data_IF_455759647386
#
_entry.id   IF_455759647386
#
_cell.length_a   1.000
_cell.length_b   1.000
_cell.length_c   1.000
_cell.angle_alpha   90.00
_cell.angle_beta   90.00
_cell.angle_gamma   90.00
#
_symmetry.space_group_name_H-M   'P 1'
#
loop_
_entity.id
_entity.type
_entity.pdbx_description
1 polymer ?
#
# COMPACT_ATOMS: atom_id res chain seq x y z
N UNK A 1 -14.19 1.89 -6.77
CA UNK A 1 -13.99 1.21 -5.78
C UNK A 1 -13.41 2.35 -5.04
N UNK A 2 -14.17 3.06 -3.73
CA UNK A 2 -13.29 3.42 -3.22
C UNK A 2 -13.68 2.82 -1.59
N UNK A 3 -12.25 2.79 -0.49
CA UNK A 3 -12.25 1.75 0.32
C UNK A 3 -11.45 3.24 1.55
N UNK A 4 -11.98 3.06 2.79
CA UNK A 4 -11.34 3.70 3.77
C UNK A 4 -10.48 2.89 4.16
N UNK A 5 -9.16 2.75 4.38
CA UNK A 5 -8.22 2.33 5.79
C UNK A 5 -7.83 3.34 6.68
N UNK A 6 -7.43 2.79 8.00
CA UNK A 6 -6.89 3.42 9.28
C UNK A 6 -5.43 3.02 9.41
N UNK A 7 -4.51 3.36 9.67
CA UNK A 7 -3.26 2.80 9.97
C UNK A 7 -3.48 3.73 11.87
N UNK A 8 -3.12 2.32 12.33
CA UNK A 8 -2.62 2.69 13.39
C UNK A 8 -1.05 2.65 13.89
N UNK A 9 -0.66 3.80 14.36
CA UNK A 9 0.70 3.49 14.50
C UNK A 9 1.82 3.05 15.53
N UNK A 10 1.21 1.91 15.98
CA UNK A 10 1.99 1.02 16.65
C UNK A 10 2.19 -0.56 15.99
N UNK A 11 3.37 -0.86 16.06
CA UNK A 11 4.46 -1.73 15.27
C UNK A 11 3.69 -2.62 14.01
N UNK A 12 4.56 -2.58 12.79
CA UNK A 12 4.12 -3.46 11.64
C UNK A 12 3.30 -3.96 11.28
N UNK A 13 2.09 -3.98 11.91
CA UNK A 13 0.76 -4.79 11.38
C UNK A 13 -0.02 -3.73 11.51
N UNK A 14 -0.56 -2.83 9.69
CA UNK A 14 -1.49 -1.90 9.33
C UNK A 14 -2.62 -3.27 9.37
N UNK A 15 -3.72 -3.32 10.05
CA UNK A 15 -4.78 -3.52 10.06
C UNK A 15 -5.81 -2.51 9.05
N UNK A 16 -6.02 -3.72 7.68
CA UNK A 16 -7.00 -2.80 6.62
C UNK A 16 -8.47 -3.65 6.91
N UNK A 17 -9.10 -2.45 7.33
CA UNK A 17 -10.61 -2.68 6.63
C UNK A 17 -10.81 -2.35 5.42
N UNK A 18 -11.77 -2.90 4.69
CA UNK A 18 -12.41 -2.82 3.73
C UNK A 18 -13.66 -2.64 3.64
N UNK A 19 -14.29 -1.18 3.06
CA UNK A 19 -15.63 -0.83 3.09
C UNK A 19 -15.82 -0.37 1.38
N UNK A 20 -17.02 -1.02 1.21
CA UNK A 20 -17.24 -0.23 -0.55
C UNK A 20 -18.33 1.29 0.08
N UNK A 21 -17.79 1.74 -0.70
CA UNK A 21 -18.27 3.75 -0.65
C UNK A 21 -19.76 3.29 -1.28
N UNK A 22 -20.80 3.25 -0.38
CA UNK A 22 -22.03 3.54 -1.50
C UNK A 22 -22.61 5.16 -2.16
N UNK A 23 -22.39 6.20 -1.59
CA UNK A 23 -22.33 7.57 -1.38
C UNK A 23 -21.23 8.27 -1.56
N UNK A 24 -20.93 8.86 -2.84
CA UNK A 24 -19.60 10.10 -3.09
C UNK A 24 -19.79 11.06 -2.30
N UNK A 25 -21.04 11.66 -1.42
CA UNK A 25 -21.44 12.37 -0.91
C UNK A 25 -20.25 12.53 0.48
N UNK A 26 -19.41 11.71 1.05
CA UNK A 26 -18.60 10.84 2.16
C UNK A 26 -16.99 11.95 1.70
N UNK A 27 -17.19 12.51 0.79
CA UNK A 27 -15.82 12.86 -0.05
C UNK A 27 -16.04 14.30 0.60
N UNK A 28 -16.56 15.38 0.80
CA UNK A 28 -17.46 15.88 1.46
C UNK A 28 -17.22 16.43 2.93
N UNK A 29 -17.24 14.94 3.15
CA UNK A 29 -17.68 15.17 4.76
C UNK A 29 -16.06 15.48 5.59
N UNK A 30 -15.41 14.13 4.52
CA UNK A 30 -13.79 14.03 4.78
C UNK A 30 -13.26 15.59 4.50
N UNK A 31 -13.69 16.22 3.44
CA UNK A 31 -12.70 17.31 3.36
C UNK A 31 -12.63 18.21 4.09
N UNK A 32 -14.17 18.53 4.95
CA UNK A 32 -14.29 19.28 5.89
C UNK A 32 -13.93 18.99 7.11
N UNK A 33 -13.38 17.84 7.82
CA UNK A 33 -12.70 17.40 8.74
C UNK A 33 -11.06 17.24 8.62
N UNK A 34 -10.73 16.68 7.53
CA UNK A 34 -9.44 16.44 7.04
C UNK A 34 -8.32 17.50 6.17
N UNK A 35 -9.37 18.31 5.62
CA UNK A 35 -8.54 19.60 4.33
C UNK A 35 -8.83 18.61 3.01
N UNK A 36 -8.54 19.41 2.10
CA UNK A 36 -8.51 18.59 0.64
C UNK A 36 -8.02 17.46 0.68
N UNK A 37 -8.23 16.40 -0.11
CA UNK A 37 -7.66 15.41 -0.19
C UNK A 37 -6.54 15.30 -1.37
N UNK A 38 -5.35 14.22 -1.05
CA UNK A 38 -4.03 14.42 -1.79
C UNK A 38 -4.90 13.37 -2.88
N UNK A 39 -4.95 14.00 -4.34
CA UNK A 39 -5.07 12.51 -5.48
C UNK A 39 -4.04 12.10 -6.35
N UNK A 40 -4.27 10.60 -6.05
CA UNK A 40 -3.15 10.28 -6.29
C UNK A 40 -3.62 9.21 -7.83
N UNK A 41 -3.20 9.49 -8.88
CA UNK A 41 -3.20 8.87 -10.29
C UNK A 41 -2.28 7.49 -10.23
N UNK A 42 -2.82 6.04 -10.25
CA UNK A 42 -1.75 5.41 -10.85
C UNK A 42 -3.35 4.15 -11.67
N UNK A 43 -2.08 3.11 -12.05
CA UNK A 43 -2.41 1.80 -12.52
C UNK A 43 -1.53 0.69 -11.92
N UNK A 44 -2.17 -0.02 -11.04
CA UNK A 44 -2.05 -0.76 -10.46
C UNK A 44 -2.04 -2.54 -11.44
N UNK A 45 -1.15 -3.17 -11.62
CA UNK A 45 -0.74 -4.84 -11.74
C UNK A 45 -0.80 -5.37 -10.27
N UNK A 46 -1.89 -6.67 -10.56
CA UNK A 46 -1.83 -7.34 -9.03
C UNK A 46 -1.41 -9.05 -9.39
N UNK A 47 -0.87 -9.24 -8.79
CA UNK A 47 -0.40 -10.59 -8.58
C UNK A 47 -0.59 -11.62 -7.61
N UNK A 48 -0.86 -12.79 -7.24
CA UNK A 48 -0.83 -13.48 -6.26
C UNK A 48 -0.17 -14.25 -5.67
N UNK A 49 0.21 -15.38 -5.17
CA UNK A 49 1.22 -16.25 -4.87
C UNK A 49 1.57 -16.96 -3.57
N UNK A 50 0.33 -17.57 -2.96
CA UNK A 50 0.43 -18.07 -1.40
C UNK A 50 -0.59 -16.70 -0.66
N UNK A 51 0.21 -16.89 0.20
CA UNK A 51 0.19 -15.77 1.04
C UNK A 51 0.46 -14.19 0.64
N UNK A 52 1.15 -14.20 -0.60
CA UNK A 52 1.54 -13.02 -1.07
C UNK A 52 0.81 -11.89 -1.91
N UNK A 53 0.56 -10.94 -1.88
CA UNK A 53 0.44 -10.18 -3.05
C UNK A 53 1.74 -9.02 -3.22
N UNK A 54 1.54 -9.34 -4.97
CA UNK A 54 2.35 -8.24 -5.54
C UNK A 54 1.57 -6.61 -6.25
N UNK A 55 2.29 -6.00 -5.83
CA UNK A 55 2.00 -4.77 -6.85
C UNK A 55 3.02 -4.36 -7.60
N UNK A 56 2.66 -4.25 -8.78
CA UNK A 56 3.57 -3.12 -9.55
C UNK A 56 2.24 -2.43 -10.26
N UNK A 57 3.14 -0.62 -9.87
CA UNK A 57 2.29 0.45 -9.71
C UNK A 57 2.81 1.56 -10.33
N UNK A 58 2.17 1.74 -11.49
CA UNK A 58 2.47 3.30 -12.32
C UNK A 58 2.14 4.42 -11.97
N UNK A 59 2.81 5.04 -11.05
CA UNK A 59 2.36 6.46 -10.75
C UNK A 59 2.43 7.86 -10.94
N UNK A 60 1.76 8.43 -11.51
CA UNK A 60 1.73 10.06 -12.42
C UNK A 60 2.75 10.60 -11.24
N UNK A 61 3.75 11.08 -11.83
CA UNK A 61 4.98 11.96 -10.99
C UNK A 61 5.44 11.52 -10.44
N UNK A 62 5.75 9.92 -10.16
CA UNK A 62 6.76 9.14 -9.77
C UNK A 62 7.52 8.52 -10.31
N UNK A 63 6.79 7.24 -11.11
CA UNK A 63 7.58 6.29 -11.94
C UNK A 63 6.87 4.75 -11.11
N UNK A 64 7.39 3.81 -11.40
CA UNK A 64 7.30 2.21 -11.39
C UNK A 64 7.51 2.17 -9.54
N UNK A 65 6.48 1.29 -9.13
CA UNK A 65 6.43 0.79 -7.97
C UNK A 65 6.05 -0.41 -7.64
N UNK A 66 7.47 -1.17 -7.04
CA UNK A 66 7.07 -2.47 -7.09
C UNK A 66 6.55 -2.90 -4.93
N UNK A 67 5.20 -3.17 -4.72
CA UNK A 67 5.35 -3.61 -3.20
C UNK A 67 5.21 -4.81 -3.59
N UNK A 68 5.27 -5.70 -1.99
CA UNK A 68 4.72 -6.87 -1.77
C UNK A 68 4.59 -6.98 -0.51
N UNK A 69 3.18 -7.49 -0.43
CA UNK A 69 2.50 -7.31 0.87
C UNK A 69 2.25 -8.85 1.32
N UNK A 70 2.39 -9.19 2.51
CA UNK A 70 2.40 -10.74 2.80
C UNK A 70 0.80 -10.52 3.83
N UNK A 71 -0.56 -11.12 3.62
CA UNK A 71 -1.58 -11.44 3.62
C UNK A 71 -1.33 -12.38 5.29
N UNK A 72 -1.85 -11.93 6.76
CA UNK A 72 -1.86 -12.65 7.53
C UNK A 72 -3.11 -13.38 7.79
N UNK A 73 -3.25 -14.88 7.66
CA UNK A 73 -4.21 -15.42 8.81
C UNK A 73 -3.82 -15.33 9.96
N UNK A 74 -4.21 -14.22 11.20
CA UNK A 74 -4.24 -14.34 12.77
C UNK A 74 -3.81 -15.35 13.43
N UNK A 75 -2.97 -16.09 13.17
CA UNK A 75 -2.52 -17.34 14.09
C UNK A 75 -0.64 -17.43 13.93
N UNK A 76 -0.18 -17.10 12.88
CA UNK A 76 1.51 -17.16 12.78
C UNK A 76 2.23 -15.80 12.78
N UNK A 77 2.48 -15.37 13.61
CA UNK A 77 3.21 -13.78 13.07
C UNK A 77 4.79 -14.32 13.06
N UNK A 78 5.09 -15.57 13.04
CA UNK A 78 6.74 -15.94 13.10
C UNK A 78 7.13 -16.52 11.91
N UNK A 79 6.60 -16.34 10.71
CA UNK A 79 7.00 -16.94 9.43
C UNK A 79 7.47 -15.99 8.45
N UNK A 80 6.71 -14.75 8.64
CA UNK A 80 6.94 -13.34 7.83
C UNK A 80 8.15 -13.31 7.44
N UNK A 81 9.26 -12.89 8.10
CA UNK A 81 10.45 -12.97 7.90
C UNK A 81 11.54 -14.13 7.21
N UNK A 82 10.81 -15.20 7.17
CA UNK A 82 11.74 -16.44 6.23
C UNK A 82 10.87 -16.05 4.74
N UNK A 83 9.98 -15.99 4.41
CA UNK A 83 9.22 -16.15 3.22
C UNK A 83 9.07 -14.82 2.38
N UNK A 84 9.49 -13.75 3.12
CA UNK A 84 10.06 -12.53 2.19
C UNK A 84 11.47 -12.29 2.04
N UNK A 85 12.70 -12.89 2.68
CA UNK A 85 13.96 -13.15 2.29
C UNK A 85 14.18 -13.86 0.48
N UNK A 86 12.90 -14.86 0.55
CA UNK A 86 12.87 -16.19 -0.62
C UNK A 86 12.70 -15.30 -1.96
N UNK A 87 11.44 -14.49 -1.79
CA UNK A 87 10.71 -13.89 -2.54
C UNK A 87 11.26 -12.96 -2.93
N UNK A 88 12.27 -11.82 -2.47
CA UNK A 88 13.15 -10.57 -2.83
C UNK A 88 13.81 -10.78 -3.54
N UNK A 89 14.51 -12.24 -3.35
CA UNK A 89 15.81 -12.41 -3.92
C UNK A 89 15.79 -12.46 -5.53
N UNK A 90 14.16 -13.21 -5.62
CA UNK A 90 13.89 -13.44 -7.13
C UNK A 90 13.82 -12.27 -7.95
N UNK A 91 14.03 -10.93 -6.82
CA UNK A 91 13.18 -9.37 -7.95
C UNK A 91 14.69 -8.86 -7.87
N UNK A 92 15.99 -9.16 -7.11
CA UNK A 92 17.05 -8.37 -6.71
C UNK A 92 17.39 -7.48 -7.95
N UNK A 93 17.39 -8.38 -8.59
CA UNK A 93 18.60 -7.50 -10.19
C UNK A 93 17.46 -6.57 -11.09
N UNK A 94 16.24 -6.68 -10.60
CA UNK A 94 15.08 -5.76 -10.99
C UNK A 94 14.91 -4.56 -10.26
N UNK A 95 15.12 -5.15 -8.91
CA UNK A 95 14.73 -3.74 -7.74
C UNK A 95 15.78 -3.20 -7.68
N UNK A 96 15.49 -1.56 -7.72
CA UNK A 96 16.58 -0.27 -7.13
C UNK A 96 16.64 -0.17 -5.62
N UNK A 97 16.14 0.65 -5.24
CA UNK A 97 17.03 0.90 -3.85
C UNK A 97 14.92 0.42 -3.03
N UNK A 98 15.14 0.11 -1.87
CA UNK A 98 14.12 0.21 -1.35
C UNK A 98 13.47 1.61 -0.83
N UNK A 99 12.18 1.51 -1.17
CA UNK A 99 11.74 3.03 -0.58
C UNK A 99 10.92 2.43 0.29
N UNK A 100 11.04 3.82 1.30
CA UNK A 100 10.20 4.16 2.72
C UNK A 100 9.25 4.97 2.53
N UNK A 101 7.74 4.77 3.22
CA UNK A 101 6.99 5.75 2.77
C UNK A 101 5.97 5.00 1.95
N UNK A 102 4.52 5.66 1.98
CA UNK A 102 3.12 5.33 0.78
C UNK A 102 3.77 6.41 -0.41
N UNK A 103 3.04 5.51 -1.26
CA UNK A 103 2.61 6.73 -2.46
C UNK A 103 2.13 8.30 -1.99
N UNK A 104 1.82 8.94 -0.91
CA UNK A 104 1.66 9.93 -0.43
C UNK A 104 2.50 10.88 -0.38
N UNK A 105 3.91 9.94 0.54
CA UNK A 105 5.39 10.71 0.84
C UNK A 105 5.77 10.96 -0.31
N UNK A 106 5.82 9.98 -1.39
CA UNK A 106 6.26 10.31 -2.50
C UNK A 106 6.38 11.32 -3.46
N UNK A 107 4.82 11.44 -3.57
CA UNK A 107 3.80 12.62 -4.47
C UNK A 107 4.35 13.92 -3.70
N UNK A 108 4.28 13.86 -2.34
CA UNK A 108 4.25 15.20 -1.42
C UNK A 108 5.44 15.83 -1.55
N UNK A 109 5.61 17.37 -2.06
CA UNK A 109 7.47 17.73 -1.75
C UNK A 109 8.14 17.78 0.20
N UNK A 110 8.56 17.44 0.12
CA UNK A 110 9.27 17.32 1.33
C UNK A 110 10.05 18.94 1.80
N UNK A 111 9.15 19.61 2.28
CA UNK A 111 9.36 20.71 3.21
C UNK A 111 11.22 20.81 3.90
#
# INVERSE_FOLDING_TARGET
>A
MVYVYSRVDDDFNVNYDFYEVSDEKIIPIFTSIYKEPLLIRKRREVWELNNQLFHLDSVEGVGDVFEIEVIRNDNHASDVHYEQSGTIKLFENFLSSQIQGSNEDLITPKE
#
